data_IF_255847771867
#
_entry.id   IF_255847771867
#
_cell.length_a   1.000
_cell.length_b   1.000
_cell.length_c   1.000
_cell.angle_alpha   90.00
_cell.angle_beta   90.00
_cell.angle_gamma   90.00
#
_symmetry.space_group_name_H-M   'P 1'
#
loop_
_entity.id
_entity.type
_entity.pdbx_description
1 polymer ?
#
# COMPACT_ATOMS: atom_id res chain seq x y z
N UNK A 1 -8.20 -21.14 2.45
CA UNK A 1 -9.72 -20.18 1.88
C UNK A 1 -10.19 -18.97 1.98
N UNK A 2 -9.62 -17.96 2.95
CA UNK A 2 -9.93 -16.56 2.93
C UNK A 2 -9.56 -15.91 2.07
N UNK A 3 -8.60 -15.87 1.67
CA UNK A 3 -7.38 -14.87 0.79
C UNK A 3 -8.58 -15.30 -0.87
N UNK A 4 -9.43 -15.99 -1.25
CA UNK A 4 -9.70 -16.13 -2.75
C UNK A 4 -10.79 -15.46 -2.59
N UNK A 5 -11.42 -15.36 -1.61
CA UNK A 5 -12.64 -14.56 -1.54
C UNK A 5 -12.71 -13.20 -1.55
N UNK A 6 -11.85 -13.05 -0.60
CA UNK A 6 -11.26 -11.44 -0.96
C UNK A 6 -11.01 -10.74 -2.11
N UNK A 7 -10.51 -11.95 -2.82
CA UNK A 7 -10.19 -11.27 -4.19
C UNK A 7 -11.17 -11.43 -5.57
N UNK A 8 -11.95 -12.73 -5.17
CA UNK A 8 -13.28 -12.04 -5.92
C UNK A 8 -14.16 -10.74 -5.54
N UNK A 9 -14.29 -10.82 -4.47
CA UNK A 9 -14.76 -8.99 -3.97
C UNK A 9 -14.49 -8.25 -4.23
N UNK A 10 -13.22 -7.91 -4.50
CA UNK A 10 -12.62 -7.15 -4.87
C UNK A 10 -12.86 -6.56 -6.84
N UNK A 11 -12.57 -8.39 -7.35
CA UNK A 11 -12.71 -8.08 -8.52
C UNK A 11 -14.77 -7.80 -9.35
N UNK A 12 -15.32 -8.25 -8.44
CA UNK A 12 -16.46 -7.68 -8.58
C UNK A 12 -16.90 -5.98 -8.56
N UNK A 13 -16.06 -5.24 -7.34
CA UNK A 13 -16.29 -3.69 -7.29
C UNK A 13 -15.30 -3.48 -8.69
N UNK A 14 -14.48 -4.12 -8.86
CA UNK A 14 -14.44 -3.34 -9.75
C UNK A 14 -14.72 -3.26 -11.18
N UNK A 15 -16.00 -4.50 -11.60
CA UNK A 15 -16.58 -4.80 -12.38
C UNK A 15 -17.57 -3.67 -12.03
N UNK A 16 -18.49 -4.01 -11.09
CA UNK A 16 -19.46 -2.60 -10.43
C UNK A 16 -19.17 -1.07 -10.97
N UNK A 17 -18.17 -0.85 -10.33
CA UNK A 17 -17.46 0.31 -10.69
C UNK A 17 -17.37 0.74 -11.79
N UNK A 18 -16.58 0.09 -12.50
CA UNK A 18 -16.35 0.38 -14.21
C UNK A 18 -17.50 0.14 -15.49
N UNK A 19 -18.73 -0.77 -14.64
CA UNK A 19 -20.17 -1.10 -15.40
C UNK A 19 -21.38 0.72 -15.05
N UNK A 20 -20.97 1.09 -13.64
CA UNK A 20 -21.42 2.66 -13.16
C UNK A 20 -20.95 3.40 -14.98
N UNK A 21 -19.58 3.91 -14.40
CA UNK A 21 -18.76 4.50 -15.36
C UNK A 21 -19.27 4.47 -17.10
N UNK A 22 -19.38 3.00 -17.77
CA UNK A 22 -19.78 2.54 -18.77
C UNK A 22 -21.03 3.56 -19.09
N UNK A 23 -22.04 3.18 -18.22
CA UNK A 23 -23.24 3.41 -18.73
C UNK A 23 -23.38 5.00 -18.48
N UNK A 24 -22.53 5.39 -17.72
CA UNK A 24 -22.48 7.05 -17.45
C UNK A 24 -21.96 7.51 -18.88
N UNK A 25 -21.34 7.02 -18.99
CA UNK A 25 -20.20 7.14 -20.16
C UNK A 25 -21.38 7.27 -21.75
N UNK A 26 -22.02 6.22 -22.07
CA UNK A 26 -23.20 5.72 -22.89
C UNK A 26 -24.23 6.94 -22.94
N UNK A 27 -24.57 7.23 -21.77
CA UNK A 27 -25.21 8.11 -21.47
C UNK A 27 -25.10 10.04 -21.86
N UNK A 28 -24.10 10.55 -21.36
CA UNK A 28 -23.37 11.57 -21.76
C UNK A 28 -23.72 11.98 -23.51
N UNK A 29 -22.59 10.15 -24.21
CA UNK A 29 -22.55 10.46 -25.48
C UNK A 29 -24.30 10.35 -25.95
N UNK A 30 -25.09 9.19 -26.04
CA UNK A 30 -26.29 9.75 -26.29
C UNK A 30 -27.42 11.09 -26.26
N UNK A 31 -27.00 11.79 -24.95
CA UNK A 31 -27.19 13.18 -24.92
C UNK A 31 -26.68 14.35 -25.80
N UNK A 32 -25.29 13.81 -26.20
CA UNK A 32 -24.35 14.82 -27.46
C UNK A 32 -24.94 14.69 -28.40
N UNK A 33 -26.03 13.89 -28.81
CA UNK A 33 -26.65 13.43 -30.03
C UNK A 33 -27.89 13.20 -30.04
N UNK A 34 -28.35 14.39 -29.13
CA UNK A 34 -30.22 14.57 -28.99
C UNK A 34 -31.15 13.21 -28.91
N UNK A 35 -30.24 12.19 -28.99
CA UNK A 35 -31.47 11.10 -29.34
C UNK A 35 -32.43 10.57 -28.23
N UNK A 36 -32.47 11.56 -27.25
CA UNK A 36 -33.48 11.04 -25.89
C UNK A 36 -33.90 11.96 -25.04
N UNK A 37 -33.26 13.54 -25.25
CA UNK A 37 -33.72 14.59 -24.16
C UNK A 37 -33.94 16.25 -24.63
N UNK A 38 -34.50 16.22 -25.79
CA UNK A 38 -34.74 17.76 -26.74
C UNK A 38 -35.48 18.47 -25.57
N UNK A 39 -35.75 18.26 -24.46
CA UNK A 39 -37.02 19.07 -23.50
C UNK A 39 -36.71 19.16 -22.28
N UNK A 40 -35.45 18.57 -22.12
CA UNK A 40 -35.17 18.93 -20.65
C UNK A 40 -33.73 19.14 -20.39
N UNK A 41 -34.50 20.57 -19.13
CA UNK A 41 -32.83 20.97 -18.64
C UNK A 41 -32.10 20.47 -18.48
N UNK A 42 -30.81 20.74 -19.24
CA UNK A 42 -29.49 20.11 -18.86
C UNK A 42 -29.11 19.77 -17.31
N UNK A 43 -29.56 21.07 -16.67
CA UNK A 43 -29.06 20.87 -15.74
C UNK A 43 -30.04 19.10 -14.61
N UNK A 44 -30.92 19.37 -14.77
CA UNK A 44 -31.88 18.09 -14.83
C UNK A 44 -31.37 16.73 -14.40
N UNK A 45 -30.90 16.80 -16.10
CA UNK A 45 -30.38 15.85 -16.99
C UNK A 45 -28.64 15.40 -16.33
N UNK A 46 -28.11 16.11 -15.95
CA UNK A 46 -26.26 15.83 -15.53
C UNK A 46 -26.36 15.55 -14.30
N UNK A 47 -26.84 16.60 -13.14
CA UNK A 47 -26.68 16.27 -12.01
C UNK A 47 -26.68 15.18 -11.46
N UNK A 48 -27.76 14.04 -11.65
CA UNK A 48 -27.91 12.46 -11.37
C UNK A 48 -26.62 11.69 -12.04
N UNK A 49 -25.99 12.27 -13.35
CA UNK A 49 -24.97 11.56 -13.87
C UNK A 49 -23.33 11.63 -13.68
N UNK A 50 -23.44 13.06 -12.75
CA UNK A 50 -22.63 13.05 -12.13
C UNK A 50 -22.46 12.67 -10.35
N UNK A 51 -23.33 12.61 -10.06
CA UNK A 51 -23.69 11.81 -8.92
C UNK A 51 -23.32 10.20 -8.64
N UNK A 52 -23.21 9.80 -10.14
CA UNK A 52 -23.01 8.37 -10.66
C UNK A 52 -21.47 8.02 -10.88
N UNK A 53 -21.15 9.31 -11.42
CA UNK A 53 -19.93 9.10 -11.61
C UNK A 53 -18.98 9.09 -10.67
N UNK A 54 -19.44 10.11 -9.65
CA UNK A 54 -18.94 10.04 -8.49
C UNK A 54 -18.82 8.59 -7.92
N UNK A 55 -19.83 8.03 -7.69
CA UNK A 55 -20.33 7.41 -7.28
C UNK A 55 -19.46 5.89 -8.00
N UNK A 56 -19.28 5.65 -9.17
CA UNK A 56 -17.97 4.92 -9.61
C UNK A 56 -16.93 5.10 -9.23
N UNK A 57 -16.26 6.25 -9.05
CA UNK A 57 -14.86 6.15 -8.82
C UNK A 57 -14.59 5.79 -7.38
N UNK A 58 -15.64 5.89 -6.38
CA UNK A 58 -15.70 5.68 -4.91
C UNK A 58 -15.17 3.97 -4.47
N UNK A 59 -16.34 3.56 -5.72
CA UNK A 59 -16.50 2.15 -5.78
C UNK A 59 -14.80 1.35 -6.41
N UNK A 60 -14.25 2.02 -7.05
CA UNK A 60 -13.17 1.54 -7.73
C UNK A 60 -11.82 1.76 -6.83
N UNK A 61 -12.63 2.82 -6.07
CA UNK A 61 -11.14 3.45 -5.09
C UNK A 61 -11.32 2.50 -3.85
N UNK A 62 -12.54 1.87 -3.70
CA UNK A 62 -12.78 0.88 -2.56
C UNK A 62 -12.31 -0.45 -2.65
N UNK A 63 -12.44 -1.02 -4.09
CA UNK A 63 -11.63 -2.35 -4.53
C UNK A 63 -9.95 -2.05 -4.91
N UNK A 64 -9.53 -0.78 -4.80
CA UNK A 64 -8.14 -1.10 -4.53
C UNK A 64 -7.81 -0.92 -3.76
N UNK A 65 -8.38 -0.42 -2.42
CA UNK A 65 -7.59 -0.86 -1.33
C UNK A 65 -7.80 -1.70 -0.68
N UNK A 66 -8.93 -2.92 -0.86
CA UNK A 66 -9.36 -4.20 -1.02
C UNK A 66 -7.81 -4.75 -1.34
N UNK A 67 -7.91 -5.02 -2.41
CA UNK A 67 -6.82 -5.52 -3.43
C UNK A 67 -5.46 -5.15 -2.91
N UNK A 68 -4.92 -3.68 -2.35
CA UNK A 68 -3.87 -3.26 -1.45
C UNK A 68 -3.60 -4.08 -0.27
N UNK A 69 -4.87 -4.13 0.32
CA UNK A 69 -4.93 -5.17 1.76
C UNK A 69 -4.14 -6.38 1.73
N UNK A 70 -4.94 -6.85 0.38
CA UNK A 70 -4.39 -8.60 0.54
C UNK A 70 -3.43 -8.74 -0.28
N UNK A 71 -2.77 -8.00 -0.97
CA UNK A 71 -1.35 -7.66 -1.39
C UNK A 71 -0.39 -7.63 -0.11
N UNK A 72 -1.53 -6.64 1.06
CA UNK A 72 -0.18 -6.41 2.24
C UNK A 72 0.18 -8.04 2.74
N UNK A 73 -1.16 -8.34 3.08
CA UNK A 73 -1.36 -9.96 3.41
C UNK A 73 -0.40 -11.19 3.09
N UNK A 74 -0.03 -10.79 2.11
CA UNK A 74 1.05 -11.32 1.20
C UNK A 74 2.27 -11.12 1.18
N UNK A 75 2.40 -10.19 1.54
CA UNK A 75 3.84 -9.38 1.88
C UNK A 75 4.42 -10.36 3.24
N UNK A 76 3.46 -9.94 4.22
CA UNK A 76 3.84 -10.31 5.58
C UNK A 76 4.18 -11.89 5.68
N UNK A 77 3.18 -12.25 4.79
CA UNK A 77 3.09 -14.03 5.58
C UNK A 77 4.46 -14.51 4.85
N UNK A 78 5.04 -14.05 3.38
CA UNK A 78 5.81 -14.62 2.40
C UNK A 78 7.23 -13.63 3.80
N UNK A 79 7.14 -12.65 4.29
CA UNK A 79 8.68 -12.01 4.95
C UNK A 79 8.70 -12.75 6.21
N UNK A 80 7.01 -13.09 6.83
CA UNK A 80 7.52 -14.09 8.36
C UNK A 80 7.53 -15.66 8.22
N UNK A 81 7.92 -15.52 6.81
CA UNK A 81 7.76 -17.84 6.99
C UNK A 81 9.44 -17.84 5.96
N UNK A 82 10.74 -16.45 6.13
CA UNK A 82 11.83 -16.60 5.14
C UNK A 82 12.61 -15.52 6.53
N UNK A 83 13.89 -16.30 6.92
CA UNK A 83 14.68 -15.06 7.91
C UNK A 83 15.58 -13.89 6.94
N UNK A 84 15.46 -14.31 5.39
CA UNK A 84 16.18 -13.23 4.65
C UNK A 84 15.48 -13.52 3.77
N UNK A 85 15.04 -12.05 2.61
CA UNK A 85 14.34 -12.24 1.47
C UNK A 85 14.56 -10.92 0.52
N UNK A 86 15.10 -11.17 -0.60
CA UNK A 86 15.32 -10.11 -1.45
C UNK A 86 13.96 -9.33 -2.17
N UNK A 87 13.78 -8.40 -2.51
CA UNK A 87 12.80 -7.91 -3.03
C UNK A 87 12.50 -8.20 -4.38
N UNK A 88 13.71 -8.38 -5.03
CA UNK A 88 13.35 -9.24 -6.74
C UNK A 88 12.67 -10.75 -6.22
N UNK A 89 12.88 -11.38 -5.14
CA UNK A 89 12.29 -12.60 -5.24
C UNK A 89 10.96 -12.87 -4.69
N UNK A 90 10.57 -11.45 -3.75
CA UNK A 90 9.25 -10.92 -3.68
C UNK A 90 8.51 -10.45 -4.76
N UNK A 91 9.16 -10.19 -5.68
CA UNK A 91 8.52 -9.20 -7.04
C UNK A 91 8.09 -10.45 -8.33
N UNK A 92 9.41 -11.44 -8.05
CA UNK A 92 9.09 -12.18 -8.91
C UNK A 92 7.94 -13.29 -8.72
N UNK A 93 7.76 -14.00 -7.52
CA UNK A 93 7.22 -14.57 -6.84
C UNK A 93 5.51 -14.16 -7.10
N UNK A 94 5.48 -13.13 -7.04
CA UNK A 94 3.96 -12.34 -6.56
C UNK A 94 3.97 -11.73 -8.51
N UNK A 95 4.72 -11.85 -8.86
CA UNK A 95 4.49 -11.01 -10.69
C UNK A 95 4.27 -9.74 -10.27
N UNK A 96 4.98 -8.88 -9.69
CA UNK A 96 4.35 -7.45 -9.37
C UNK A 96 6.14 -7.07 -9.86
N UNK A 97 5.64 -5.49 -9.94
CA UNK A 97 7.21 -4.62 -10.47
C UNK A 97 7.80 -4.08 -8.80
N UNK A 98 8.86 -4.44 -9.37
CA UNK A 98 9.44 -4.16 -8.42
C UNK A 98 9.75 -2.87 -7.40
N UNK A 99 9.74 -2.07 -8.12
CA UNK A 99 9.87 -0.84 -7.08
C UNK A 99 8.47 -0.29 -7.03
N UNK A 100 7.12 -0.96 -6.96
CA UNK A 100 6.34 -1.47 -6.38
C UNK A 100 6.27 -2.02 -5.25
N UNK A 101 6.84 -3.15 -5.33
CA UNK A 101 6.73 -4.02 -4.09
C UNK A 101 7.84 -3.61 -3.03
N UNK A 102 8.86 -2.46 -3.24
CA UNK A 102 10.15 -2.15 -2.57
C UNK A 102 8.89 -0.58 -1.97
N UNK A 103 8.25 0.05 -2.86
CA UNK A 103 7.28 1.43 -1.75
C UNK A 103 6.55 0.41 -0.71
N UNK A 104 6.07 -0.92 -1.13
CA UNK A 104 5.15 -0.98 -0.37
C UNK A 104 5.55 -1.92 0.91
N UNK A 105 6.62 -2.17 1.13
CA UNK A 105 7.68 -2.90 1.43
C UNK A 105 7.91 -2.33 2.86
N UNK A 106 8.28 -1.00 2.13
CA UNK A 106 9.04 0.53 3.18
C UNK A 106 7.42 0.97 4.08
N UNK A 107 6.20 1.18 3.16
CA UNK A 107 4.94 1.80 4.36
C UNK A 107 4.79 0.30 4.94
N UNK A 108 5.00 -0.59 4.93
CA UNK A 108 4.60 -1.53 5.65
C UNK A 108 5.46 -1.40 7.11
N UNK A 109 6.68 -1.42 7.21
CA UNK A 109 7.82 -1.02 8.05
C UNK A 109 7.55 -0.06 8.35
N UNK A 110 6.96 1.20 8.01
CA UNK A 110 6.44 2.44 8.43
C UNK A 110 5.48 2.20 9.27
N UNK A 111 4.72 1.44 9.05
CA UNK A 111 3.31 1.25 9.69
C UNK A 111 3.57 0.59 10.97
N UNK A 112 5.25 -0.21 11.16
CA UNK A 112 4.89 -1.36 12.06
C UNK A 112 4.31 -2.40 11.67
N UNK A 113 3.88 -2.64 10.35
CA UNK A 113 3.15 -3.55 10.30
C UNK A 113 3.90 -4.97 10.24
N UNK A 114 5.28 -4.89 9.64
CA UNK A 114 6.69 -5.99 9.99
C UNK A 114 7.22 -5.20 11.08
N UNK A 115 7.36 -5.81 12.48
CA UNK A 115 8.12 -5.42 13.32
C UNK A 115 9.67 -5.73 13.12
N UNK A 116 10.62 -5.06 13.40
CA UNK A 116 11.88 -5.26 13.56
C UNK A 116 12.17 -5.68 12.09
N UNK A 117 11.79 -5.51 10.68
CA UNK A 117 12.28 -5.50 9.71
C UNK A 117 12.61 -3.87 9.24
N UNK A 118 13.79 -3.83 8.03
CA UNK A 118 14.28 -3.12 7.10
C UNK A 118 14.97 -3.43 6.24
N UNK A 119 14.62 -2.46 4.77
CA UNK A 119 15.24 -2.40 3.77
C UNK A 119 17.11 -2.41 4.03
N UNK A 120 17.58 -3.59 4.00
CA UNK A 120 19.49 -2.95 3.45
C UNK A 120 19.44 -2.26 2.34
N UNK A 121 21.10 -2.00 1.85
CA UNK A 121 21.05 -1.84 0.60
C UNK A 121 21.38 -2.98 -0.33
N UNK A 122 20.94 -2.84 -1.23
CA UNK A 122 20.62 -3.90 -2.63
C UNK A 122 19.37 -4.48 -2.37
N UNK A 123 18.41 -4.27 -1.96
CA UNK A 123 16.89 -4.30 -2.21
C UNK A 123 16.84 -5.62 -1.04
N UNK A 124 17.48 -5.99 0.31
CA UNK A 124 17.78 -7.23 1.05
C UNK A 124 16.67 -6.62 2.19
N UNK A 125 15.83 -7.26 3.00
CA UNK A 125 15.01 -7.38 3.67
C UNK A 125 15.44 -8.16 5.12
N UNK A 126 16.24 -7.52 5.64
CA UNK A 126 16.62 -7.85 7.12
C UNK A 126 15.87 -7.88 8.70
N UNK A 127 15.80 -8.70 8.94
CA UNK A 127 15.17 -8.83 10.46
C UNK A 127 16.01 -8.50 11.52
N UNK A 128 16.24 -7.48 12.31
CA UNK A 128 16.49 -7.21 13.48
C UNK A 128 16.07 -8.07 14.64
N UNK A 129 16.88 -8.54 15.70
CA UNK A 129 16.61 -9.27 16.74
C UNK A 129 16.54 -8.39 17.81
N UNK A 130 15.43 -8.72 19.11
CA UNK A 130 14.87 -7.64 19.52
C UNK A 130 15.51 -7.45 21.10
N UNK A 131 17.01 -7.61 20.71
CA UNK A 131 18.04 -7.57 22.03
C UNK A 131 19.00 -6.14 21.77
N UNK A 132 18.65 -4.97 22.14
CA UNK A 132 19.11 -3.74 22.36
C UNK A 132 19.93 -3.28 21.99
N UNK A 133 19.39 -1.97 21.13
CA UNK A 133 20.42 -1.27 20.54
C UNK A 133 19.80 -0.72 18.95
N UNK A 134 18.92 -0.43 18.89
CA UNK A 134 18.16 0.01 17.37
C UNK A 134 18.78 1.69 16.92
N UNK A 135 18.82 2.21 16.09
CA UNK A 135 19.17 3.10 15.38
C UNK A 135 17.75 3.26 15.35
N UNK A 136 17.47 5.02 16.14
CA UNK A 136 15.61 5.34 16.67
C UNK A 136 15.60 6.00 15.23
N UNK A 137 16.58 6.11 13.78
CA UNK A 137 16.13 6.55 12.53
C UNK A 137 15.57 5.64 11.59
N UNK A 138 16.68 4.81 11.36
CA UNK A 138 16.17 3.58 10.88
C UNK A 138 15.67 1.71 11.16
N UNK A 139 16.16 2.03 12.65
CA UNK A 139 15.92 1.07 13.15
C UNK A 139 16.68 -0.52 13.12
N UNK A 140 17.62 -0.22 12.47
CA UNK A 140 18.91 -1.14 12.09
C UNK A 140 19.84 -1.49 13.44
N UNK A 141 20.16 -2.77 13.82
CA UNK A 141 20.91 -3.14 15.24
C UNK A 141 22.14 -2.08 14.62
N UNK A 142 22.66 -1.58 16.29
CA UNK A 142 23.65 -0.77 16.11
C UNK A 142 24.11 -1.62 17.17
N UNK A 143 25.78 -1.10 16.60
CA UNK A 143 27.11 -1.77 17.40
C UNK A 143 27.17 -0.51 18.72
N UNK A 144 26.74 -0.52 19.61
CA UNK A 144 27.34 0.54 21.07
C UNK A 144 28.76 1.20 20.96
N UNK A 145 29.60 0.72 19.84
CA UNK A 145 30.76 1.52 19.74
C UNK A 145 31.00 2.66 19.07
N UNK A 146 30.02 2.89 18.30
CA UNK A 146 29.97 3.63 16.97
C UNK A 146 28.77 4.79 17.53
N UNK A 147 29.25 6.28 17.56
CA UNK A 147 27.95 7.26 17.27
C UNK A 147 27.01 7.37 16.23
N UNK A 148 27.28 6.99 15.33
CA UNK A 148 26.32 7.27 13.62
C UNK A 148 26.43 5.78 13.61
N UNK A 149 24.71 5.46 13.29
CA UNK A 149 24.89 4.64 12.49
C UNK A 149 25.27 4.10 11.23
N UNK A 150 25.65 2.58 10.85
CA UNK A 150 26.40 2.47 9.64
C UNK A 150 25.73 1.94 8.70
N UNK A 151 24.67 2.05 8.78
CA UNK A 151 23.61 1.53 7.72
C UNK A 151 22.43 2.81 7.22
N UNK A 152 22.66 4.48 8.13
CA UNK A 152 21.65 5.17 7.17
C UNK A 152 22.54 6.47 7.40
N UNK A 153 23.69 6.46 7.95
CA UNK A 153 25.06 7.53 8.26
C UNK A 153 24.21 8.42 8.80
N UNK A 154 23.45 8.41 10.18
CA UNK A 154 22.97 9.17 10.75
C UNK A 154 22.96 9.15 12.24
N UNK A 155 23.10 9.93 12.78
CA UNK A 155 23.90 10.06 14.49
C UNK A 155 22.70 8.93 15.47
N UNK A 156 23.15 7.89 16.22
CA UNK A 156 22.27 7.59 17.09
C UNK A 156 22.14 8.62 18.50
N UNK A 157 21.12 8.49 18.79
CA UNK A 157 20.89 9.52 19.55
C UNK A 157 20.43 8.89 21.09
N UNK A 158 21.87 8.93 21.80
CA UNK A 158 22.14 8.02 22.97
C UNK A 158 20.68 9.00 23.93
N UNK A 159 19.83 8.28 24.28
CA UNK A 159 18.95 8.46 25.27
C UNK A 159 19.98 8.25 26.46
N UNK A 160 19.67 9.47 27.34
CA UNK A 160 20.11 9.88 28.22
C UNK A 160 19.67 8.64 29.35
N UNK A 161 20.85 8.31 29.81
CA UNK A 161 21.14 7.20 31.25
C UNK A 161 22.35 8.51 32.17
N UNK A 162 21.60 9.89 31.98
CA UNK A 162 22.17 9.96 33.47
C UNK A 162 21.99 9.28 34.52
N UNK A 163 22.79 8.37 34.73
CA UNK A 163 23.40 7.97 36.14
C UNK A 163 23.20 9.10 36.81
N UNK A 164 22.29 9.36 37.48
CA UNK A 164 22.79 9.63 38.99
C UNK A 164 22.98 9.43 39.79
N UNK A 165 24.01 9.45 39.96
CA UNK A 165 25.06 9.12 41.20
C UNK A 165 24.63 10.25 42.08
N UNK A 166 24.19 9.39 43.25
CA UNK A 166 24.00 10.63 44.83
C UNK A 166 23.13 9.54 45.69
#
# INVERSE_FOLDING_TARGET
MKSNRKKTISNVFYLLGFLVLFFTLIFLISKKFDIMFKDYDPADVYTPFIGFFLIGLIIIKLAYEIDKKIRFDKYVKFISAKNIIQINDIAEKLKLNKNLVRKEIQKLIEQKLIQYTYCAEQDQIVFGSNNSNKCNNCGAPINKKFNICEYCGLPINKSTDTLIDN
#
